data_IF_363584293882
#
_entry.id   IF_363584293882
#
_cell.length_a   1.000
_cell.length_b   1.000
_cell.length_c   1.000
_cell.angle_alpha   90.00
_cell.angle_beta   90.00
_cell.angle_gamma   90.00
#
_symmetry.space_group_name_H-M   'P 1'
#
loop_
_entity.id
_entity.type
_entity.pdbx_description
1 polymer ?
#
# COMPACT_ATOMS: atom_id res chain seq x y z
N UNK A 1 12.31 57.86 36.29
CA UNK A 1 12.38 57.40 35.03
C UNK A 1 12.70 55.40 35.32
N UNK A 2 11.17 55.23 34.56
CA UNK A 2 10.94 53.54 35.11
C UNK A 2 11.26 52.86 33.90
N UNK A 3 11.90 52.14 33.75
CA UNK A 3 12.40 51.23 32.37
C UNK A 3 11.05 50.17 32.92
N UNK A 4 10.80 50.04 31.37
CA UNK A 4 9.59 49.64 30.85
C UNK A 4 10.00 48.24 30.32
N UNK A 5 9.87 47.17 30.99
CA UNK A 5 10.27 45.88 30.50
C UNK A 5 9.20 45.29 29.51
N UNK A 6 9.77 44.72 28.32
CA UNK A 6 8.58 44.06 27.26
C UNK A 6 9.09 42.65 27.24
N UNK A 7 7.69 42.16 27.73
CA UNK A 7 7.82 41.16 28.10
C UNK A 7 6.48 40.31 26.92
N UNK A 8 7.14 39.90 25.82
CA UNK A 8 6.37 39.17 25.12
C UNK A 8 6.95 38.06 23.80
N UNK A 9 7.11 37.27 24.47
CA UNK A 9 6.87 35.75 23.81
C UNK A 9 5.53 35.08 23.67
N UNK A 10 4.66 34.85 23.21
CA UNK A 10 4.19 34.13 22.89
C UNK A 10 4.62 32.66 22.67
N UNK A 11 4.24 31.74 23.49
CA UNK A 11 4.54 30.32 23.35
C UNK A 11 3.43 30.14 22.97
N UNK A 12 3.49 29.41 21.23
CA UNK A 12 3.01 28.54 20.81
C UNK A 12 2.51 27.24 21.38
N UNK A 13 1.66 26.99 22.18
CA UNK A 13 1.34 25.81 23.15
C UNK A 13 1.69 24.43 22.13
N UNK A 14 2.85 23.77 22.42
CA UNK A 14 2.87 22.28 21.55
C UNK A 14 1.72 21.29 21.39
N UNK A 15 1.57 20.82 20.55
CA UNK A 15 0.86 19.70 21.06
C UNK A 15 1.18 18.61 21.65
N UNK A 16 -0.07 18.11 22.57
CA UNK A 16 0.80 17.24 23.39
C UNK A 16 1.84 16.06 23.18
N UNK A 17 2.77 16.17 23.49
CA UNK A 17 3.85 14.90 23.69
C UNK A 17 2.96 13.54 23.40
N UNK A 18 2.95 12.84 22.64
CA UNK A 18 2.62 11.87 22.34
C UNK A 18 3.73 10.77 23.21
N UNK A 19 2.82 10.00 24.06
CA UNK A 19 3.70 8.93 24.80
C UNK A 19 3.89 7.85 23.82
N UNK A 20 5.44 7.16 23.30
CA UNK A 20 5.73 6.37 22.79
C UNK A 20 5.07 5.33 22.42
N UNK A 21 4.76 4.90 23.69
CA UNK A 21 3.96 4.04 23.52
C UNK A 21 2.34 3.66 22.84
N UNK A 22 2.03 4.59 22.38
CA UNK A 22 0.63 4.77 21.93
C UNK A 22 0.52 5.39 20.56
N UNK A 23 1.84 5.22 19.34
CA UNK A 23 1.73 5.69 18.34
C UNK A 23 0.53 4.97 17.25
N UNK A 24 -0.20 3.81 17.82
CA UNK A 24 -1.21 3.17 17.26
C UNK A 24 -2.89 3.46 17.83
N UNK A 25 -2.71 4.34 18.54
CA UNK A 25 -4.01 4.36 19.64
C UNK A 25 -5.12 4.78 18.41
N UNK A 26 -4.86 5.91 17.40
CA UNK A 26 -5.80 6.25 16.26
C UNK A 26 -5.01 6.09 15.02
N UNK A 27 -5.38 4.97 14.52
CA UNK A 27 -4.72 4.42 13.38
C UNK A 27 -5.55 5.35 11.99
N UNK A 28 -6.77 5.81 12.31
CA UNK A 28 -6.91 6.91 11.13
C UNK A 28 -6.17 8.43 10.69
N UNK A 29 -5.67 8.77 11.89
CA UNK A 29 -4.87 9.91 12.01
C UNK A 29 -3.49 9.45 12.38
N UNK A 30 -2.79 8.35 11.88
CA UNK A 30 -1.51 8.22 12.53
C UNK A 30 0.06 8.85 12.24
N UNK A 31 -0.52 9.50 10.64
CA UNK A 31 0.55 9.98 10.15
C UNK A 31 0.47 11.78 10.80
N UNK A 32 -0.27 12.15 10.67
CA UNK A 32 -0.79 13.28 11.81
C UNK A 32 -0.37 13.62 13.16
N UNK A 33 -0.60 12.58 13.71
CA UNK A 33 0.13 12.04 15.00
C UNK A 33 1.09 11.61 15.38
N UNK A 34 2.55 11.57 14.79
CA UNK A 34 3.53 11.49 14.59
C UNK A 34 4.49 12.75 15.25
N UNK A 35 5.35 12.36 16.36
CA UNK A 35 6.13 13.33 16.80
C UNK A 35 6.52 14.16 15.73
N UNK A 36 7.14 15.17 15.91
CA UNK A 36 7.42 16.47 14.56
C UNK A 36 8.85 16.00 14.37
N UNK A 37 9.83 15.16 15.29
CA UNK A 37 11.02 14.13 14.81
C UNK A 37 10.95 13.34 14.02
N UNK A 38 9.91 12.49 14.04
CA UNK A 38 9.18 11.68 12.84
C UNK A 38 8.63 12.02 11.57
N UNK A 39 7.79 13.04 11.38
CA UNK A 39 7.14 13.89 10.51
C UNK A 39 8.22 14.32 9.77
N UNK A 40 9.78 14.87 10.18
CA UNK A 40 10.70 15.43 9.60
C UNK A 40 11.55 14.47 9.06
N UNK A 41 11.37 12.81 9.26
CA UNK A 41 12.04 12.10 8.39
C UNK A 41 11.72 11.71 6.97
N UNK A 42 12.66 11.39 6.62
CA UNK A 42 11.94 11.24 4.97
C UNK A 42 11.32 9.55 5.00
N UNK A 43 10.07 10.02 3.78
CA UNK A 43 9.19 8.98 3.92
C UNK A 43 9.30 7.63 3.99
N UNK A 44 10.75 7.42 3.02
CA UNK A 44 11.32 6.04 2.64
C UNK A 44 11.71 5.36 4.10
N UNK A 45 12.34 6.25 4.94
CA UNK A 45 12.55 6.19 6.41
C UNK A 45 11.72 5.77 7.52
N UNK A 46 10.11 5.63 7.24
CA UNK A 46 9.12 5.46 7.89
C UNK A 46 8.57 3.78 7.54
N UNK A 47 8.53 3.36 8.93
CA UNK A 47 7.63 2.15 8.73
C UNK A 47 6.14 2.25 8.01
N UNK A 48 5.68 1.76 6.93
CA UNK A 48 4.43 2.36 6.56
C UNK A 48 3.61 1.28 6.60
N UNK A 49 2.54 0.96 6.72
CA UNK A 49 1.61 -0.13 6.42
C UNK A 49 0.60 -0.27 5.38
N UNK A 50 0.82 -1.13 4.12
CA UNK A 50 0.04 -1.10 3.20
C UNK A 50 -0.31 -2.85 3.13
N UNK A 51 -1.55 -2.76 2.36
CA UNK A 51 -2.55 -3.88 1.75
C UNK A 51 -1.76 -4.45 0.51
N UNK A 52 -1.74 -5.85 -0.03
CA UNK A 52 -1.00 -6.15 -0.99
C UNK A 52 -3.07 -6.68 -1.55
N UNK A 53 -3.04 -6.31 -3.26
CA UNK A 53 -4.15 -5.97 -3.87
C UNK A 53 -5.58 -5.76 -3.30
N UNK A 54 -5.15 -4.33 -2.61
CA UNK A 54 -5.89 -3.90 -1.72
C UNK A 54 -7.78 -3.45 -2.09
N UNK A 55 -8.09 -3.41 -3.57
CA UNK A 55 -9.54 -3.40 -4.09
C UNK A 55 -10.02 -5.04 -4.20
N UNK A 56 -9.28 -5.61 -3.67
CA UNK A 56 -9.91 -7.48 -4.32
C UNK A 56 -11.56 -7.51 -3.60
N UNK A 57 -11.63 -6.86 -2.42
CA UNK A 57 -13.10 -6.71 -2.00
C UNK A 57 -13.94 -6.73 -3.15
N UNK A 58 -13.73 -6.35 -3.74
CA UNK A 58 -14.69 -5.57 -5.50
C UNK A 58 -14.80 -6.58 -6.76
N UNK A 59 -13.65 -7.52 -6.23
CA UNK A 59 -14.12 -8.60 -7.31
C UNK A 59 -14.96 -9.79 -6.98
N UNK A 60 -15.89 -10.24 -8.03
CA UNK A 60 -17.02 -11.08 -7.97
C UNK A 60 -17.00 -12.25 -8.26
N UNK A 61 -17.23 -13.55 -7.69
CA UNK A 61 -17.53 -14.67 -8.36
C UNK A 61 -18.14 -15.05 -9.62
N UNK A 62 -19.48 -14.20 -9.79
CA UNK A 62 -19.93 -13.92 -10.78
C UNK A 62 -19.52 -13.52 -12.29
N UNK A 63 -18.68 -12.51 -11.86
CA UNK A 63 -17.95 -11.75 -12.70
C UNK A 63 -16.65 -12.72 -13.98
N UNK A 64 -16.65 -12.21 -14.80
CA UNK A 64 -15.54 -13.28 -15.59
C UNK A 64 -13.99 -13.33 -15.31
N UNK A 65 -13.43 -14.58 -15.93
CA UNK A 65 -11.86 -15.22 -15.39
C UNK A 65 -11.19 -13.40 -16.04
N UNK A 66 -9.63 -13.34 -14.96
CA UNK A 66 -9.08 -12.08 -15.86
C UNK A 66 -7.84 -13.01 -16.86
N UNK A 67 -7.49 -11.89 -17.50
CA UNK A 67 -6.25 -12.22 -18.16
C UNK A 67 -5.32 -12.62 -17.62
N UNK A 68 -4.93 -12.11 -16.31
CA UNK A 68 -3.84 -12.66 -15.36
C UNK A 68 -3.52 -14.00 -14.78
N UNK A 69 -5.06 -14.79 -15.18
CA UNK A 69 -4.97 -16.11 -15.24
C UNK A 69 -4.28 -16.99 -16.14
N UNK A 70 -3.96 -18.47 -15.85
CA UNK A 70 -3.19 -19.33 -17.03
C UNK A 70 -4.72 -19.93 -17.98
N UNK A 71 -4.25 -19.64 -18.82
CA UNK A 71 -5.21 -20.30 -20.35
C UNK A 71 -6.21 -21.89 -20.05
N UNK A 72 -5.59 -22.04 -18.66
CA UNK A 72 -6.61 -23.49 -18.39
C UNK A 72 -7.49 -22.90 -17.30
N UNK A 73 -7.22 -22.40 -16.40
CA UNK A 73 -7.85 -21.46 -15.65
C UNK A 73 -8.85 -20.59 -16.24
N UNK A 74 -8.58 -19.83 -17.18
CA UNK A 74 -9.47 -18.99 -17.90
C UNK A 74 -10.35 -20.00 -19.11
N UNK A 75 -9.73 -20.84 -19.30
CA UNK A 75 -11.02 -21.85 -20.12
C UNK A 75 -12.19 -22.67 -18.85
N UNK A 76 -11.39 -23.00 -18.01
CA UNK A 76 -12.39 -23.64 -16.85
C UNK A 76 -13.33 -22.78 -16.08
N UNK A 77 -13.29 -21.51 -15.91
CA UNK A 77 -13.85 -20.60 -15.84
C UNK A 77 -15.24 -19.83 -16.82
N UNK A 78 -14.47 -19.93 -18.28
CA UNK A 78 -15.42 -20.13 -19.29
C UNK A 78 -16.37 -21.57 -19.39
N UNK A 79 -15.82 -22.19 -19.33
CA UNK A 79 -17.29 -23.58 -19.48
C UNK A 79 -17.45 -24.28 -18.51
N UNK A 80 -16.68 -24.36 -17.56
CA UNK A 80 -17.27 -25.04 -16.20
C UNK A 80 -17.44 -24.09 -15.25
N UNK A 81 -17.81 -22.74 -15.30
CA UNK A 81 -17.83 -21.70 -14.49
C UNK A 81 -18.83 -21.76 -12.93
N UNK A 82 -19.55 -22.76 -12.61
CA UNK A 82 -20.22 -23.44 -11.81
C UNK A 82 -19.17 -23.83 -10.72
N UNK A 83 -18.71 -24.33 -11.32
CA UNK A 83 -17.93 -25.22 -10.28
C UNK A 83 -16.04 -24.45 -10.11
N UNK A 84 -15.68 -24.00 -11.13
CA UNK A 84 -14.68 -23.26 -11.11
C UNK A 84 -14.12 -22.11 -10.33
N UNK A 85 -15.09 -21.19 -10.48
CA UNK A 85 -14.72 -19.71 -10.37
C UNK A 85 -15.68 -19.24 -8.42
N UNK A 86 -16.56 -20.36 -7.83
CA UNK A 86 -16.19 -20.13 -6.71
C UNK A 86 -14.86 -20.44 -5.88
N UNK A 87 -14.19 -21.11 -6.69
CA UNK A 87 -12.41 -21.75 -6.39
C UNK A 87 -11.55 -20.64 -6.82
N UNK A 88 -11.40 -20.25 -7.98
CA UNK A 88 -11.12 -19.43 -8.46
C UNK A 88 -11.35 -18.00 -7.59
N UNK A 89 -12.26 -17.05 -6.75
CA UNK A 89 -12.22 -16.34 -6.08
C UNK A 89 -11.92 -16.52 -4.41
N UNK A 90 -12.15 -17.92 -3.70
CA UNK A 90 -11.26 -18.30 -2.68
C UNK A 90 -10.08 -17.92 -2.80
N UNK A 91 -8.83 -18.13 -3.75
CA UNK A 91 -7.84 -18.07 -4.03
C UNK A 91 -7.17 -16.65 -4.65
N UNK A 92 -8.35 -15.65 -4.50
CA UNK A 92 -7.83 -14.61 -5.41
C UNK A 92 -8.44 -13.53 -4.63
N UNK A 93 -8.77 -13.75 -3.72
CA UNK A 93 -9.61 -12.18 -2.92
C UNK A 93 -8.39 -12.02 -1.43
N UNK A 94 -7.98 -10.88 -1.45
CA UNK A 94 -6.90 -10.71 -0.33
C UNK A 94 -7.33 -9.70 0.16
N UNK A 95 -8.35 -9.49 0.49
CA UNK A 95 -9.04 -7.88 1.12
C UNK A 95 -10.46 -8.14 1.38
N UNK A 96 -11.41 -8.27 2.65
CA UNK A 96 -12.51 -8.20 2.70
C UNK A 96 -12.70 -6.87 2.68
N UNK A 97 -12.25 -5.83 3.48
CA UNK A 97 -12.87 -4.51 3.85
C UNK A 97 -12.17 -3.43 2.76
N UNK A 98 -13.50 -2.48 2.54
CA UNK A 98 -13.22 -1.81 1.60
C UNK A 98 -12.04 -0.50 1.97
N UNK A 99 -11.67 -0.01 0.72
CA UNK A 99 -10.50 0.80 0.75
C UNK A 99 -10.82 1.75 1.73
N UNK A 100 -11.77 2.12 2.18
CA UNK A 100 -11.94 3.54 3.71
C UNK A 100 -11.98 2.65 4.66
N UNK A 101 -12.11 1.66 4.97
CA UNK A 101 -12.21 0.54 6.51
C UNK A 101 -10.43 0.56 6.22
N UNK A 102 -9.66 0.05 5.07
CA UNK A 102 -8.56 -0.34 5.00
C UNK A 102 -7.93 1.04 5.93
N UNK A 103 -7.84 2.27 5.08
CA UNK A 103 -7.61 3.88 5.51
C UNK A 103 -7.88 4.14 6.44
N UNK A 104 -9.31 3.68 7.46
CA UNK A 104 -9.02 4.00 9.08
C UNK A 104 -8.53 3.40 9.90
N UNK A 105 -8.31 1.79 9.08
CA UNK A 105 -7.24 1.08 9.96
C UNK A 105 -6.03 1.47 9.38
N UNK A 106 -5.23 2.37 9.46
CA UNK A 106 -3.83 2.74 9.01
C UNK A 106 -3.25 2.47 8.01
N UNK A 107 -3.94 1.92 7.20
CA UNK A 107 -3.28 1.49 5.82
C UNK A 107 -3.05 2.47 4.96
N UNK A 108 -1.79 2.67 4.25
CA UNK A 108 -1.30 3.96 3.77
C UNK A 108 -0.33 3.52 2.36
N UNK A 109 0.18 2.33 1.67
CA UNK A 109 0.21 2.15 0.64
C UNK A 109 -1.03 0.85 0.27
N UNK A 110 -1.03 1.07 -1.19
CA UNK A 110 -2.40 0.86 -1.81
C UNK A 110 -1.90 0.27 -3.38
N UNK A 111 -1.92 -1.11 -3.38
CA UNK A 111 -1.51 -2.10 -4.11
C UNK A 111 -2.72 -2.21 -5.59
N UNK A 112 -2.43 -1.42 -6.44
CA UNK A 112 -3.64 -1.42 -7.45
C UNK A 112 -3.13 -2.29 -8.73
N UNK A 113 -4.13 -3.37 -9.12
CA UNK A 113 -4.06 -4.39 -10.28
C UNK A 113 -4.98 -3.93 -11.41
N UNK A 114 -4.84 -3.84 -12.34
CA UNK A 114 -5.76 -3.48 -13.32
C UNK A 114 -5.78 -3.91 -14.91
N UNK A 115 -7.63 -3.98 -15.16
CA UNK A 115 -7.56 -4.66 -16.75
C UNK A 115 -8.56 -3.90 -17.22
N UNK A 116 -8.77 -3.93 -18.70
CA UNK A 116 -8.98 -3.98 -19.37
C UNK A 116 -9.67 -4.91 -20.28
N UNK A 117 -11.39 -4.51 -20.76
CA UNK A 117 -12.12 -6.13 -21.44
C UNK A 117 -12.15 -5.45 -22.59
N UNK A 118 -12.19 -6.88 -23.83
CA UNK A 118 -12.16 -6.39 -25.00
C UNK A 118 -13.49 -5.12 -25.16
N UNK A 119 -12.92 -4.64 -26.51
CA UNK A 119 -14.28 -3.43 -27.00
C UNK A 119 -14.89 -2.39 -25.88
N UNK A 120 -13.85 -2.46 -24.60
CA UNK A 120 -14.23 -1.48 -23.75
C UNK A 120 -13.08 -0.76 -23.19
N UNK A 121 -13.39 1.03 -23.08
CA UNK A 121 -12.75 2.13 -22.28
C UNK A 121 -12.93 1.68 -20.77
N UNK A 122 -13.70 1.11 -20.19
CA UNK A 122 -13.72 0.91 -19.08
C UNK A 122 -12.67 0.10 -18.16
N UNK A 123 -11.67 0.45 -17.33
CA UNK A 123 -10.77 -0.28 -16.49
C UNK A 123 -11.05 -0.31 -15.29
N UNK A 124 -10.79 -1.83 -15.00
CA UNK A 124 -11.11 -2.60 -13.95
C UNK A 124 -10.52 -3.20 -13.07
N UNK A 125 -10.58 -3.35 -11.57
CA UNK A 125 -9.38 -4.05 -11.10
C UNK A 125 -10.02 -5.17 -11.12
N UNK A 126 -8.93 -6.10 -11.30
CA UNK A 126 -8.31 -7.12 -11.64
C UNK A 126 -7.79 -7.82 -10.40
N UNK A 127 -7.76 -9.19 -10.10
CA UNK A 127 -7.05 -10.13 -9.37
C UNK A 127 -7.90 -11.49 -9.60
N UNK A 128 -6.94 -12.55 -10.72
CA UNK A 128 -8.21 -13.53 -10.89
C UNK A 128 -9.32 -13.61 -11.44
N UNK A 129 -10.35 -12.70 -10.97
CA UNK A 129 -11.69 -12.20 -11.08
C UNK A 129 -11.62 -10.51 -11.76
N UNK A 130 -12.76 -10.12 -12.46
CA UNK A 130 -12.89 -8.63 -12.51
C UNK A 130 -13.45 -8.47 -11.70
N UNK A 131 -13.23 -7.11 -10.77
CA UNK A 131 -13.74 -6.08 -9.72
C UNK A 131 -14.73 -4.75 -10.20
N UNK A 132 -14.75 -3.74 -9.51
CA UNK A 132 -15.53 -2.77 -9.84
C UNK A 132 -14.44 -1.95 -10.77
N UNK A 133 -14.90 -0.82 -11.40
CA UNK A 133 -14.57 -0.15 -12.69
C UNK A 133 -13.51 0.92 -11.02
N UNK A 134 -12.16 1.74 -11.77
CA UNK A 134 -11.53 1.68 -10.60
C UNK A 134 -11.72 3.33 -9.95
N UNK A 135 -12.37 3.58 -10.79
CA UNK A 135 -12.34 5.22 -10.04
C UNK A 135 -13.60 5.36 -9.45
N UNK A 136 -13.96 4.17 -8.71
CA UNK A 136 -15.08 4.36 -7.32
C UNK A 136 -13.94 4.02 -6.43
N UNK A 137 -12.71 2.85 -6.14
CA UNK A 137 -12.21 3.17 -4.98
C UNK A 137 -11.14 4.53 -5.12
N UNK A 138 -11.05 4.88 -6.17
CA UNK A 138 -9.78 6.15 -5.97
C UNK A 138 -10.62 7.09 -5.94
N UNK A 139 -11.96 7.00 -6.03
CA UNK A 139 -12.67 8.27 -5.71
C UNK A 139 -13.09 8.31 -3.99
N UNK A 140 -13.23 6.70 -3.15
CA UNK A 140 -13.07 6.59 -1.85
C UNK A 140 -11.93 7.20 -1.15
N UNK A 141 -10.76 7.07 -2.30
CA UNK A 141 -9.52 7.30 -1.58
C UNK A 141 -9.39 9.05 -1.73
N UNK A 142 -10.23 9.58 -2.69
CA UNK A 142 -10.05 10.82 -2.83
C UNK A 142 -10.60 11.64 -1.49
N UNK A 143 -11.80 11.01 -1.53
CA UNK A 143 -12.87 12.04 -0.42
C UNK A 143 -12.20 11.45 1.00
N UNK A 144 -11.61 10.14 1.31
CA UNK A 144 -11.19 9.84 2.78
C UNK A 144 -10.38 11.13 2.88
N UNK A 145 -9.19 11.64 1.85
CA UNK A 145 -8.24 12.40 1.99
C UNK A 145 -8.64 13.61 2.38
N UNK A 146 -9.53 13.94 1.54
CA UNK A 146 -10.33 15.64 2.09
C UNK A 146 -10.70 15.98 3.53
N UNK A 147 -11.33 14.59 4.32
CA UNK A 147 -10.99 14.44 5.51
C UNK A 147 -10.26 14.81 6.63
N UNK A 148 -8.91 14.40 5.81
CA UNK A 148 -7.60 13.69 6.40
C UNK A 148 -6.60 14.40 5.69
N UNK A 149 -6.07 15.86 5.72
CA UNK A 149 -5.66 17.05 5.52
C UNK A 149 -4.05 16.51 5.89
N UNK A 150 -3.57 15.72 6.86
CA UNK A 150 -2.36 15.92 6.99
C UNK A 150 -1.67 14.61 6.98
N UNK A 151 -2.73 13.35 6.09
CA UNK A 151 -2.65 11.60 5.90
C UNK A 151 -2.20 11.91 4.74
N UNK A 152 -1.13 10.89 4.11
CA UNK A 152 -0.52 10.60 2.71
C UNK A 152 -0.52 9.38 2.28
N UNK A 153 -1.03 8.99 1.14
CA UNK A 153 -1.75 7.90 0.71
C UNK A 153 0.03 7.56 -0.71
N UNK A 154 0.32 6.17 -0.65
CA UNK A 154 1.18 5.61 -1.98
C UNK A 154 0.26 4.61 -2.42
N UNK A 155 -0.21 5.53 -3.85
CA UNK A 155 -0.65 4.49 -5.26
C UNK A 155 0.01 3.86 -5.81
N UNK A 156 0.57 2.14 -5.79
CA UNK A 156 1.29 1.52 -6.65
C UNK A 156 0.51 1.02 -7.75
N UNK A 157 0.43 1.40 -8.68
CA UNK A 157 -0.02 0.60 -10.04
C UNK A 157 0.70 -0.54 -10.53
N UNK A 158 0.66 -1.42 -9.91
CA UNK A 158 1.43 -2.22 -10.06
C UNK A 158 1.55 -3.19 -11.75
N UNK A 159 0.53 -3.57 -11.95
CA UNK A 159 -0.06 -4.11 -13.52
C UNK A 159 -1.00 -4.24 -14.03
N UNK A 160 -1.13 -4.17 -15.46
CA UNK A 160 -1.70 -3.30 -16.44
C UNK A 160 -2.15 -4.28 -17.61
N UNK A 161 -3.24 -5.50 -17.19
CA UNK A 161 -3.32 -6.36 -18.22
C UNK A 161 -4.40 -5.86 -19.28
N UNK A 162 -4.05 -6.50 -20.81
CA UNK A 162 -4.51 -5.65 -21.74
C UNK A 162 -4.99 -4.59 -21.86
N UNK A 163 -3.96 -3.59 -21.63
CA UNK A 163 -4.13 -2.53 -21.59
C UNK A 163 -3.25 -2.05 -23.07
N UNK A 164 -3.99 -0.98 -23.86
CA UNK A 164 -3.36 -0.12 -24.90
C UNK A 164 -2.62 1.22 -24.55
N UNK A 165 -1.83 1.85 -25.25
CA UNK A 165 -1.43 3.68 -24.35
C UNK A 165 -2.90 4.48 -24.53
N UNK A 166 -3.48 4.18 -25.53
CA UNK A 166 -4.84 5.00 -24.91
C UNK A 166 -5.57 4.57 -23.62
N UNK A 167 -5.43 3.27 -23.06
CA UNK A 167 -6.13 3.38 -21.80
C UNK A 167 -5.10 3.56 -21.15
N UNK A 168 -3.67 3.56 -20.79
CA UNK A 168 -2.58 4.42 -20.09
C UNK A 168 -3.20 5.84 -19.77
N UNK A 169 -3.29 6.34 -21.15
CA UNK A 169 -3.42 7.91 -21.28
C UNK A 169 -4.84 7.98 -20.32
N UNK A 170 -6.14 7.37 -20.87
CA UNK A 170 -7.30 7.30 -20.11
C UNK A 170 -7.00 7.56 -18.41
N UNK A 171 -6.25 6.17 -17.75
CA UNK A 171 -6.57 5.87 -16.52
C UNK A 171 -5.66 7.34 -15.50
N UNK A 172 -4.41 8.01 -16.72
CA UNK A 172 -3.28 8.77 -16.05
C UNK A 172 -4.73 10.50 -15.81
N UNK A 173 -5.14 10.16 -16.74
CA UNK A 173 -6.04 11.51 -16.67
C UNK A 173 -7.15 11.31 -15.88
N UNK A 174 -7.90 10.40 -15.65
CA UNK A 174 -8.61 9.66 -14.55
C UNK A 174 -8.10 10.05 -12.70
N UNK A 175 -6.34 9.88 -13.17
CA UNK A 175 -5.94 9.67 -11.59
C UNK A 175 -5.55 11.34 -11.36
N UNK A 176 -5.40 12.31 -12.33
CA UNK A 176 -4.84 13.44 -12.14
C UNK A 176 -6.48 14.17 -11.78
N UNK A 177 -7.40 14.06 -12.47
CA UNK A 177 -8.92 14.71 -12.49
C UNK A 177 -9.26 14.42 -11.15
N UNK A 178 -8.95 13.08 -10.47
CA UNK A 178 -9.64 13.07 -9.02
C UNK A 178 -8.85 13.36 -7.93
N UNK A 179 -7.36 13.39 -7.78
CA UNK A 179 -6.79 13.33 -7.32
C UNK A 179 -5.82 15.20 -6.93
N UNK A 180 -5.46 16.08 -8.63
CA UNK A 180 -5.40 17.32 -8.74
C UNK A 180 -3.84 17.78 -8.54
N UNK A 181 -3.97 18.37 -7.00
CA UNK A 181 -3.29 19.67 -6.42
C UNK A 181 -2.81 18.73 -5.39
N UNK A 182 -3.06 17.51 -4.96
CA UNK A 182 -3.05 16.65 -4.12
C UNK A 182 -1.71 15.29 -4.19
N UNK A 183 -1.62 15.38 -5.95
CA UNK A 183 -0.10 14.66 -6.37
C UNK A 183 0.77 15.15 -6.07
N UNK A 184 1.69 14.66 -5.55
CA UNK A 184 3.61 14.88 -5.29
C UNK A 184 3.80 14.85 -6.57
N UNK A 185 5.07 15.61 -7.21
CA UNK A 185 5.44 15.28 -8.19
C UNK A 185 6.72 14.64 -7.91
N UNK A 186 7.67 14.44 -8.95
CA UNK A 186 8.21 13.16 -8.88
C UNK A 186 9.91 14.35 -8.97
N UNK A 187 10.33 13.96 -8.14
CA UNK A 187 11.74 14.91 -7.16
C UNK A 187 12.86 13.94 -7.53
N UNK A 188 14.01 14.44 -7.63
CA UNK A 188 15.47 13.71 -8.11
C UNK A 188 15.78 12.94 -6.96
N UNK A 189 15.15 13.34 -5.48
CA UNK A 189 15.66 12.34 -4.01
C UNK A 189 14.64 12.40 -3.40
N UNK A 190 14.30 10.81 -3.11
CA UNK A 190 13.13 10.73 -2.17
C UNK A 190 13.36 11.55 -0.87
N UNK A 191 14.95 11.18 0.00
CA UNK A 191 15.73 11.74 1.01
C UNK A 191 15.08 13.11 1.30
N UNK A 192 14.09 13.72 0.22
CA UNK A 192 14.02 15.42 1.01
C UNK A 192 12.39 15.22 0.90
N UNK A 193 11.97 13.77 1.08
CA UNK A 193 10.26 14.20 0.85
C UNK A 193 9.84 13.23 2.05
N UNK A 194 9.26 14.40 3.45
CA UNK A 194 8.83 13.95 4.53
C UNK A 194 7.56 14.37 4.62
N UNK A 195 6.88 13.85 5.87
CA UNK A 195 5.45 13.72 5.84
C UNK A 195 4.98 15.37 6.11
N UNK A 196 6.21 16.12 6.76
CA UNK A 196 5.91 17.89 7.42
C UNK A 196 6.07 18.53 5.73
N UNK A 197 7.32 18.05 4.98
CA UNK A 197 7.26 18.56 3.80
C UNK A 197 5.62 18.55 3.17
N UNK A 198 5.49 17.61 2.58
CA UNK A 198 4.33 16.86 2.46
C UNK A 198 3.31 17.62 2.25
N UNK A 199 2.82 17.72 4.18
CA UNK A 199 2.07 18.93 4.36
C UNK A 199 2.07 20.20 4.17
N UNK A 200 3.07 20.90 4.39
CA UNK A 200 3.85 22.06 3.79
C UNK A 200 3.40 22.80 2.06
N UNK A 201 3.57 21.87 1.50
CA UNK A 201 3.59 21.69 0.09
C UNK A 201 1.85 21.11 -0.44
N UNK A 202 0.98 20.57 0.44
CA UNK A 202 -0.22 20.10 0.38
C UNK A 202 -0.65 19.15 -0.90
N UNK A 203 0.37 18.42 -0.61
CA UNK A 203 0.85 16.99 -1.28
C UNK A 203 0.02 15.81 -0.35
N UNK A 204 -0.42 15.31 -0.74
CA UNK A 204 -1.17 13.51 0.08
C UNK A 204 -1.07 12.62 -0.95
N UNK A 205 -0.81 12.51 -2.37
CA UNK A 205 -0.76 11.67 -2.79
C UNK A 205 0.30 11.15 -3.61
N UNK A 206 1.52 10.03 -3.21
CA UNK A 206 2.85 9.57 -4.22
C UNK A 206 2.08 9.01 -4.98
N UNK A 207 2.10 8.81 -6.72
CA UNK A 207 1.36 8.07 -7.59
C UNK A 207 3.36 7.32 -7.96
N UNK A 208 2.91 5.45 -7.58
CA UNK A 208 3.94 4.82 -8.45
C UNK A 208 3.43 4.32 -9.65
N UNK A 209 3.42 4.23 -10.98
CA UNK A 209 3.14 3.90 -11.88
C UNK A 209 4.63 3.03 -12.70
N UNK A 210 3.83 1.98 -12.82
CA UNK A 210 5.01 0.62 -13.50
C UNK A 210 4.47 0.21 -14.52
N UNK A 211 4.78 1.52 -15.83
CA UNK A 211 4.64 1.36 -16.66
C UNK A 211 5.28 2.61 -17.35
N UNK A 212 5.75 2.36 -18.94
CA UNK A 212 6.66 3.32 -19.61
C UNK A 212 5.66 4.10 -19.84
N UNK A 213 4.77 4.96 -20.07
CA UNK A 213 3.75 5.32 -20.45
C UNK A 213 3.72 6.51 -19.18
N UNK A 214 3.98 6.70 -18.00
CA UNK A 214 4.62 7.58 -16.87
C UNK A 214 5.42 8.05 -17.30
N UNK A 215 6.44 8.16 -17.73
CA UNK A 215 7.87 8.36 -18.29
C UNK A 215 7.76 10.33 -18.35
N UNK A 216 6.54 10.26 -19.48
CA UNK A 216 6.20 12.06 -19.66
C UNK A 216 5.25 12.71 -18.73
N UNK A 217 5.00 12.27 -17.52
CA UNK A 217 4.38 12.39 -16.49
C UNK A 217 5.39 12.93 -15.16
N UNK A 218 5.10 14.27 -14.83
CA UNK A 218 6.25 14.94 -13.54
C UNK A 218 5.45 14.56 -12.36
N UNK A 219 4.29 13.70 -12.37
CA UNK A 219 3.28 13.22 -11.05
C UNK A 219 3.14 12.07 -11.23
N UNK A 220 4.24 11.09 -11.77
CA UNK A 220 4.00 9.49 -11.88
C UNK A 220 5.40 8.98 -11.51
N UNK A 221 5.69 8.36 -10.06
CA UNK A 221 6.84 8.01 -9.80
C UNK A 221 7.25 7.09 -10.52
N UNK A 222 8.42 6.55 -11.13
CA UNK A 222 9.03 5.87 -11.62
C UNK A 222 9.02 4.16 -11.07
N UNK A 223 8.76 2.68 -11.25
CA UNK A 223 9.24 2.06 -10.20
C UNK A 223 10.59 1.78 -9.90
N UNK A 224 11.52 2.44 -10.46
CA UNK A 224 12.72 2.09 -10.50
C UNK A 224 13.57 2.48 -9.04
N UNK A 225 12.73 3.59 -8.54
CA UNK A 225 12.87 4.31 -7.29
C UNK A 225 12.04 3.64 -6.04
N UNK A 226 11.38 2.58 -6.17
CA UNK A 226 10.15 2.07 -5.16
C UNK A 226 10.04 0.13 -5.54
N UNK A 227 11.38 -0.48 -5.82
CA UNK A 227 11.76 -1.75 -5.71
C UNK A 227 10.79 -2.57 -4.31
N UNK A 228 10.29 -3.67 -5.39
CA UNK A 228 9.05 -4.20 -4.39
C UNK A 228 9.54 -5.59 -4.90
N UNK A 229 10.28 -6.57 -4.33
CA UNK A 229 11.07 -7.74 -4.62
C UNK A 229 9.50 -8.79 -3.86
N UNK A 230 9.09 -9.92 -4.77
CA UNK A 230 8.35 -10.86 -4.40
C UNK A 230 9.01 -12.04 -4.11
N UNK A 231 8.65 -12.64 -2.70
CA UNK A 231 9.04 -14.34 -2.49
C UNK A 231 8.87 -15.15 -3.16
N UNK A 232 7.48 -15.06 -4.01
CA UNK A 232 7.37 -16.07 -4.75
C UNK A 232 6.93 -17.73 -4.33
N UNK A 233 6.35 -18.02 -3.10
CA UNK A 233 6.70 -19.02 -1.94
C UNK A 233 5.52 -19.34 -1.05
N UNK A 234 5.01 -20.74 -1.14
CA UNK A 234 4.06 -21.10 -0.16
C UNK A 234 4.56 -20.92 1.53
N UNK A 235 6.09 -21.11 1.54
CA UNK A 235 6.99 -21.60 3.11
C UNK A 235 7.09 -20.05 3.77
N UNK A 236 6.91 -19.87 4.25
CA UNK A 236 6.94 -19.29 5.75
C UNK A 236 8.50 -18.98 5.83
N UNK A 237 9.23 -19.82 5.83
CA UNK A 237 10.54 -19.90 6.40
C UNK A 237 11.21 -19.08 5.29
N UNK A 238 11.13 -19.30 3.65
CA UNK A 238 11.72 -19.34 2.69
C UNK A 238 10.94 -17.81 2.82
N UNK A 239 9.98 -17.40 3.11
CA UNK A 239 9.40 -16.27 2.97
C UNK A 239 9.86 -15.02 3.85
N UNK A 240 10.34 -15.78 4.65
CA UNK A 240 11.27 -14.75 5.98
C UNK A 240 12.87 -14.48 6.00
N UNK A 241 13.51 -15.77 5.03
CA UNK A 241 14.83 -15.75 4.46
C UNK A 241 14.83 -15.06 3.59
N UNK A 242 14.13 -14.73 2.59
CA UNK A 242 14.10 -13.78 1.35
C UNK A 242 13.93 -12.29 1.59
N UNK A 243 12.83 -11.82 2.58
CA UNK A 243 12.70 -10.81 2.99
C UNK A 243 13.94 -10.03 3.95
N UNK A 244 14.52 -10.79 4.94
CA UNK A 244 15.86 -10.71 5.34
C UNK A 244 17.38 -10.50 4.06
N UNK A 245 17.50 -11.25 3.27
CA UNK A 245 18.07 -10.71 2.10
C UNK A 245 17.76 -9.60 1.30
N UNK A 246 16.63 -9.31 1.26
CA UNK A 246 16.50 -8.40 0.25
C UNK A 246 16.31 -6.31 1.38
N UNK A 247 16.44 -6.88 2.78
CA UNK A 247 16.37 -5.59 3.25
C UNK A 247 17.75 -5.26 3.44
N UNK A 248 18.37 -6.60 3.40
CA UNK A 248 20.30 -6.63 3.82
C UNK A 248 20.97 -5.75 2.36
N UNK A 249 20.02 -6.01 1.37
CA UNK A 249 20.64 -5.39 0.31
C UNK A 249 20.08 -4.08 -0.44
N UNK A 250 18.73 -3.64 0.47
CA UNK A 250 17.75 -2.52 0.10
C UNK A 250 18.85 -0.73 -0.13
N UNK A 251 19.12 -0.38 -1.16
CA UNK A 251 19.11 1.18 -1.10
C UNK A 251 18.99 1.98 -0.05
N UNK A 252 19.58 2.87 0.59
CA UNK A 252 19.17 3.52 1.58
C UNK A 252 18.59 4.75 0.89
N UNK A 253 18.56 5.02 -0.43
CA UNK A 253 17.61 6.01 -1.14
C UNK A 253 16.73 6.05 -1.95
N UNK A 254 16.29 4.96 -1.66
CA UNK A 254 15.00 4.36 -2.29
C UNK A 254 13.71 4.24 -1.51
N UNK A 255 12.80 3.83 -1.89
CA UNK A 255 11.48 3.67 -0.98
C UNK A 255 11.35 1.95 -1.34
N UNK A 256 10.82 1.16 -0.41
CA UNK A 256 11.12 -0.15 -0.55
C UNK A 256 9.92 -1.38 -0.01
N UNK A 257 9.17 -2.03 -0.60
CA UNK A 257 7.93 -2.81 -0.15
C UNK A 257 8.63 -4.19 -0.21
N UNK A 258 8.17 -4.31 1.35
CA UNK A 258 8.62 -5.91 1.93
C UNK A 258 7.57 -6.29 1.86
N UNK A 259 7.23 -7.56 1.16
CA UNK A 259 6.19 -8.23 0.48
C UNK A 259 5.72 -9.38 1.63
N UNK A 260 4.91 -9.11 3.17
CA UNK A 260 4.83 -10.31 3.48
C UNK A 260 3.64 -11.48 3.22
N UNK A 261 3.77 -12.01 2.11
CA UNK A 261 2.94 -12.90 1.25
C UNK A 261 3.55 -14.44 1.20
N UNK A 262 2.75 -15.22 1.33
CA UNK A 262 2.21 -16.93 0.84
C UNK A 262 1.61 -16.52 -0.49
N UNK A 263 2.17 -16.82 -1.40
CA UNK A 263 1.69 -17.23 -3.36
C UNK A 263 1.32 -18.65 -3.50
N UNK A 264 0.47 -18.81 -3.88
CA UNK A 264 0.12 -20.38 -4.16
C UNK A 264 0.57 -20.40 -5.75
N UNK A 265 0.42 -21.32 -6.29
CA UNK A 265 0.60 -21.05 -7.32
C UNK A 265 -0.58 -22.28 -8.00
N UNK A 266 -0.61 -22.65 -9.75
CA UNK A 266 -1.62 -23.58 -9.99
C UNK A 266 -1.58 -24.65 -9.18
N UNK A 267 -0.83 -25.48 -9.23
CA UNK A 267 -0.57 -26.82 -8.56
C UNK A 267 -0.84 -26.84 -7.00
N UNK A 268 -0.81 -25.66 -6.52
CA UNK A 268 -0.96 -25.67 -4.86
C UNK A 268 -2.54 -25.37 -4.79
N UNK A 269 -3.54 -25.13 -5.20
CA UNK A 269 -4.57 -24.71 -5.77
C UNK A 269 -5.78 -25.66 -6.13
N UNK A 270 -5.15 -26.55 -7.27
CA UNK A 270 -5.57 -27.74 -7.22
C UNK A 270 -5.70 -28.85 -6.41
N UNK A 271 -4.37 -29.35 -5.20
CA UNK A 271 -4.20 -29.67 -4.18
C UNK A 271 -4.90 -29.46 -2.80
N UNK A 272 -5.65 -28.38 -3.15
CA UNK A 272 -6.24 -27.67 -1.68
C UNK A 272 -7.71 -26.76 -2.45
N UNK A 273 -8.48 -27.49 -3.42
CA UNK A 273 -9.58 -26.59 -3.91
C UNK A 273 -10.26 -25.96 -2.83
N UNK A 274 -10.60 -26.86 -2.01
CA UNK A 274 -11.14 -26.60 -0.50
C UNK A 274 -11.08 -25.51 0.48
N UNK A 275 -9.33 -24.85 0.16
CA UNK A 275 -9.22 -24.08 0.49
C UNK A 275 -9.06 -22.57 0.40
N UNK A 276 -8.33 -21.81 1.18
CA UNK A 276 -8.67 -20.45 0.72
C UNK A 276 -7.18 -19.67 0.77
N UNK A 277 -7.37 -18.35 0.38
CA UNK A 277 -6.02 -17.65 0.62
C UNK A 277 -5.61 -17.02 1.91
N UNK A 278 -7.21 -16.87 2.69
CA UNK A 278 -7.38 -16.24 3.72
C UNK A 278 -6.51 -17.58 4.90
N UNK A 279 -6.24 -19.12 4.51
CA UNK A 279 -5.48 -19.87 5.26
C UNK A 279 -3.85 -19.68 4.69
N UNK A 280 -3.75 -19.38 4.05
CA UNK A 280 -2.33 -19.31 3.52
C UNK A 280 -1.45 -17.64 4.31
N UNK A 281 -3.18 -16.80 4.42
CA UNK A 281 -2.59 -15.41 5.05
C UNK A 281 -2.38 -15.72 6.11
N UNK A 282 -3.08 -16.36 6.74
CA UNK A 282 -2.75 -16.61 8.59
C UNK A 282 -1.56 -17.23 8.82
N UNK A 283 -0.58 -18.12 8.52
CA UNK A 283 -0.05 -18.63 8.21
C UNK A 283 1.07 -17.96 7.94
N UNK A 284 1.12 -16.98 6.85
CA UNK A 284 2.15 -15.76 6.60
C UNK A 284 1.88 -14.95 8.10
N UNK A 285 0.59 -14.42 8.33
CA UNK A 285 0.59 -13.50 9.82
C UNK A 285 1.87 -13.96 10.44
N UNK A 286 1.90 -15.24 10.94
CA UNK A 286 2.50 -15.94 12.46
C UNK A 286 3.53 -16.09 12.05
N UNK A 287 4.24 -15.82 10.94
CA UNK A 287 5.34 -15.35 10.69
C UNK A 287 6.38 -13.96 10.57
N UNK A 288 5.50 -13.41 9.73
CA UNK A 288 5.36 -12.07 9.30
C UNK A 288 5.16 -10.68 10.87
N UNK A 289 4.37 -11.20 11.52
CA UNK A 289 4.73 -10.47 12.78
C UNK A 289 5.84 -10.26 13.53
N UNK A 290 6.48 -11.17 14.23
CA UNK A 290 7.71 -11.71 14.84
C UNK A 290 8.24 -10.82 13.90
N UNK A 291 8.79 -10.79 12.60
CA UNK A 291 9.82 -10.36 11.67
C UNK A 291 10.05 -8.71 11.61
N UNK A 292 8.57 -8.71 11.47
CA UNK A 292 8.45 -6.98 12.18
C UNK A 292 8.56 -6.53 12.90
N UNK A 293 8.43 -7.38 13.94
CA UNK A 293 8.56 -6.64 15.82
C UNK A 293 10.76 -6.95 15.56
N UNK A 294 11.15 -7.23 14.89
CA UNK A 294 12.55 -7.90 14.72
C UNK A 294 13.02 -7.04 13.92
N UNK A 295 12.54 -6.14 12.96
CA UNK A 295 13.33 -5.21 11.97
C UNK A 295 12.47 -4.02 12.63
N UNK A 296 13.88 -3.19 12.21
CA UNK A 296 13.88 -1.59 12.55
C UNK A 296 13.04 -0.72 10.96
N UNK A 297 12.77 0.38 11.25
CA UNK A 297 12.63 1.32 10.09
C UNK A 297 13.78 2.06 10.41
N UNK A 298 14.16 3.11 9.49
CA UNK A 298 15.24 4.36 9.36
C UNK A 298 16.19 4.01 8.33
N UNK A 299 17.23 4.39 8.17
CA UNK A 299 18.15 4.50 6.85
C UNK A 299 18.80 2.84 6.31
N UNK A 300 18.09 2.58 5.42
CA UNK A 300 18.37 0.91 4.72
C UNK A 300 17.05 -0.30 5.64
N UNK A 301 16.77 0.67 6.36
CA UNK A 301 15.61 -0.58 7.51
C UNK A 301 14.43 -0.76 6.47
N UNK A 302 13.24 -1.15 7.26
CA UNK A 302 11.30 -1.69 7.34
C UNK A 302 11.19 -0.22 6.40
N UNK A 303 10.95 -0.23 5.10
CA UNK A 303 10.06 0.59 5.01
C UNK A 303 8.27 0.84 5.14
N UNK A 304 7.89 0.27 3.85
CA UNK A 304 6.44 -0.23 3.35
C UNK A 304 6.15 -1.65 3.45
N UNK A 305 5.77 -2.10 4.37
CA UNK A 305 5.41 -3.93 4.55
C UNK A 305 3.85 -3.92 4.10
N UNK A 306 3.83 -4.45 3.52
CA UNK A 306 2.35 -5.28 2.77
C UNK A 306 1.84 -6.92 2.87
N UNK A 307 0.63 -6.96 3.07
CA UNK A 307 0.15 -8.44 3.42
C UNK A 307 -1.21 -8.26 2.76
N UNK A 308 -1.42 -9.42 3.10
CA UNK A 308 -3.55 -10.02 2.91
C UNK A 308 -3.99 -9.58 3.73
N UNK A 309 -5.42 -9.43 3.80
CA UNK A 309 -6.55 -9.65 5.01
C UNK A 309 -6.41 -8.45 6.03
N UNK A 310 -5.96 -6.93 5.60
CA UNK A 310 -5.23 -6.31 6.55
C UNK A 310 -5.64 -5.73 7.94
N UNK A 311 -7.12 -6.28 7.58
CA UNK A 311 -8.07 -5.66 8.89
C UNK A 311 -8.46 -6.86 10.32
N UNK A 312 -7.71 -7.95 10.06
CA UNK A 312 -7.73 -9.15 10.77
C UNK A 312 -7.03 -9.10 12.04
N UNK A 313 -8.04 -9.09 13.15
CA UNK A 313 -7.35 -9.00 14.50
C UNK A 313 -7.37 -7.82 14.99
N UNK A 314 -8.14 -6.86 14.45
CA UNK A 314 -8.54 -5.03 14.96
C UNK A 314 -6.92 -4.77 14.54
N UNK A 315 -6.39 -4.77 13.52
CA UNK A 315 -5.76 -4.01 12.47
C UNK A 315 -4.39 -4.41 13.45
N UNK A 316 -4.21 -5.67 13.71
CA UNK A 316 -2.70 -5.77 14.68
C UNK A 316 -1.42 -5.87 13.42
N UNK A 317 -1.94 -5.99 12.10
CA UNK A 317 -0.37 -6.02 11.64
C UNK A 317 -0.54 -4.47 11.32
N UNK A 318 -1.47 -3.88 11.38
CA UNK A 318 -1.37 -1.51 11.12
C UNK A 318 -0.45 -1.26 12.19
N UNK A 319 -1.21 -1.60 13.46
CA UNK A 319 -0.38 -0.93 14.42
C UNK A 319 0.67 -2.03 15.08
N UNK A 320 1.19 -3.58 14.34
CA UNK A 320 2.36 -3.33 14.36
C UNK A 320 4.06 -2.62 13.70
N UNK A 321 3.25 -2.37 12.45
CA UNK A 321 4.22 -1.58 11.64
C UNK A 321 4.22 -0.50 12.28
N UNK A 322 2.84 0.08 12.76
CA UNK A 322 3.13 1.61 12.76
C UNK A 322 3.82 1.81 14.16
N UNK A 323 4.16 1.16 15.23
CA UNK A 323 4.39 1.19 16.20
C UNK A 323 6.17 1.11 16.48
N UNK A 324 6.57 0.09 15.15
CA UNK A 324 8.27 0.48 15.12
C UNK A 324 8.97 1.76 14.98
N UNK A 325 7.94 2.50 14.34
CA UNK A 325 8.64 4.07 13.92
C UNK A 325 8.91 4.34 15.33
N UNK A 326 8.39 3.89 16.43
CA UNK A 326 8.81 4.59 18.14
C UNK A 326 10.44 4.08 18.33
N UNK A 327 11.08 3.09 17.28
CA UNK A 327 12.69 3.14 17.55
C UNK A 327 13.30 4.17 16.87
N UNK A 328 13.01 4.42 16.33
CA UNK A 328 14.04 6.08 15.50
C UNK A 328 14.00 7.11 16.38
N UNK A 329 12.69 7.02 17.70
CA UNK A 329 13.11 8.66 18.49
C UNK A 329 14.13 7.94 19.84
N UNK A 330 15.00 6.70 19.34
CA UNK A 330 15.76 6.34 20.21
C UNK A 330 17.37 6.74 19.81
N UNK A 331 17.12 7.01 18.57
CA UNK A 331 18.50 7.18 17.57
C UNK A 331 18.58 8.71 17.83
N UNK A 332 20.25 9.06 18.17
CA UNK A 332 20.66 10.60 18.25
C UNK A 332 20.97 10.77 17.11
N UNK A 333 20.31 11.05 15.97
CA UNK A 333 20.93 11.56 14.37
C UNK A 333 21.90 12.67 14.90
#
# INVERSE_FOLDING_TARGET
MEEISLQNGRHVTGLPEVKVNTLYENLEFWMTRLPATLRNLPIIHLAIPGSHNTTTYTIDRFNDVGPDESAIIQFLGRYLSILSKPIIFNWSITQYDTVKEQLNGGIRYIDLRLATKPNSDTIYVLHGLYGSEVSEPLQQIAEWLSYHPYEVVILDFQHFYSFTDYNHQHLITKIKTIFRMKLCPVYNRLDHISLQWLASEKYQVLVIYRNIAARNYMDLWPSGVWPTPWPDTTNSEEMISFLNRMIESRSSNMGFISQCLLTPNTSYVLKHVCGTLLDLANKCRDAALPWINENRPGRGGMNIVITDFVTYSDFIFSKTVIQRNATLLQEKY
#
